data_IF_912321283876
#
_entry.id   IF_912321283876
#
_cell.length_a   1.000
_cell.length_b   1.000
_cell.length_c   1.000
_cell.angle_alpha   90.00
_cell.angle_beta   90.00
_cell.angle_gamma   90.00
#
_symmetry.space_group_name_H-M   'P 1'
#
loop_
_entity.id
_entity.type
_entity.pdbx_description
1 polymer ?
#
# COMPACT_ATOMS: atom_id res chain seq x y z
N UNK A 1 -9.75 -4.51 18.49
CA UNK A 1 -9.87 -5.38 17.36
C UNK A 1 -8.42 -5.68 17.05
N UNK A 2 -7.79 -7.15 16.85
CA UNK A 2 -6.40 -6.83 15.81
C UNK A 2 -6.46 -6.40 14.76
N UNK A 3 -6.11 -5.67 14.14
CA UNK A 3 -5.59 -5.22 12.84
C UNK A 3 -5.23 -5.94 12.42
N UNK A 4 -5.48 -6.18 11.06
CA UNK A 4 -4.75 -6.86 9.40
C UNK A 4 -3.56 -6.77 9.26
N UNK A 5 -2.64 -7.27 9.15
CA UNK A 5 -1.42 -7.04 7.90
C UNK A 5 -1.58 -6.16 7.05
N UNK A 6 -0.99 -5.67 6.78
CA UNK A 6 -0.66 -4.61 5.64
C UNK A 6 0.53 -4.96 5.04
N UNK A 7 0.50 -5.84 3.77
CA UNK A 7 1.39 -6.16 2.96
C UNK A 7 2.08 -4.76 1.72
N UNK A 8 2.63 -4.48 1.74
CA UNK A 8 3.06 -3.75 1.01
C UNK A 8 4.35 -4.05 -0.46
N UNK A 9 3.91 -4.20 -1.97
CA UNK A 9 4.18 -4.56 -3.19
C UNK A 9 4.53 -2.65 -4.04
N UNK A 10 5.46 -2.95 -4.67
CA UNK A 10 5.46 -1.83 -5.85
C UNK A 10 5.31 -2.51 -7.32
N UNK A 11 6.57 -3.00 -7.79
CA UNK A 11 6.92 -3.14 -8.96
C UNK A 11 6.83 -4.34 -9.32
N UNK A 12 6.35 -5.41 -10.22
CA UNK A 12 6.94 -6.31 -11.05
C UNK A 12 7.40 -5.88 -12.56
N UNK A 13 9.08 -7.14 -11.95
CA UNK A 13 9.84 -7.82 -12.84
C UNK A 13 9.99 -8.79 -13.79
N UNK A 14 10.15 -9.22 -15.17
CA UNK A 14 10.28 -10.64 -15.40
C UNK A 14 12.02 -11.05 -14.91
N UNK A 15 11.51 -12.05 -14.52
CA UNK A 15 12.74 -13.26 -13.77
C UNK A 15 13.81 -12.72 -15.09
N UNK A 16 13.67 -12.26 -15.91
CA UNK A 16 14.93 -12.42 -17.22
C UNK A 16 15.88 -11.39 -16.89
N UNK A 17 14.93 -10.18 -16.70
CA UNK A 17 15.48 -8.44 -16.20
C UNK A 17 16.06 -8.32 -14.67
N UNK A 18 16.26 -9.47 -14.03
CA UNK A 18 16.32 -9.02 -12.16
C UNK A 18 17.91 -8.38 -12.35
N UNK A 19 18.72 -8.98 -13.30
CA UNK A 19 20.15 -8.65 -12.79
C UNK A 19 20.29 -7.24 -13.50
N UNK A 20 19.45 -6.74 -14.03
CA UNK A 20 19.42 -4.85 -14.31
C UNK A 20 19.43 -4.26 -13.14
N UNK A 21 18.29 -4.55 -12.24
CA UNK A 21 17.68 -3.71 -10.79
C UNK A 21 18.80 -3.23 -10.27
N UNK A 22 18.23 -1.52 -9.94
CA UNK A 22 19.12 -0.46 -8.95
C UNK A 22 18.39 -0.99 -7.54
N UNK A 23 16.80 -0.92 -7.76
CA UNK A 23 16.12 -1.30 -6.54
C UNK A 23 15.53 -2.42 -6.53
N UNK A 24 16.03 -3.79 -6.07
CA UNK A 24 15.26 -5.03 -5.93
C UNK A 24 15.21 -5.35 -4.85
N UNK A 25 15.10 -4.64 -3.84
CA UNK A 25 13.96 -4.57 -2.85
C UNK A 25 12.64 -4.09 -3.00
N UNK A 26 12.24 -3.36 -4.04
CA UNK A 26 10.89 -3.04 -4.46
C UNK A 26 10.19 -4.07 -5.25
N UNK A 27 10.77 -4.76 -6.06
CA UNK A 27 10.93 -5.70 -7.64
C UNK A 27 10.25 -6.81 -6.92
N UNK A 28 9.24 -7.33 -7.08
CA UNK A 28 9.25 -8.63 -7.64
C UNK A 28 8.61 -9.31 -8.78
N UNK A 29 9.18 -10.68 -8.82
CA UNK A 29 9.00 -11.57 -10.07
C UNK A 29 7.21 -12.26 -9.71
N UNK A 30 6.30 -12.01 -11.03
CA UNK A 30 5.05 -12.38 -11.05
C UNK A 30 4.97 -14.15 -10.03
N UNK A 31 6.05 -14.98 -10.45
CA UNK A 31 6.24 -16.19 -10.47
C UNK A 31 6.28 -16.27 -8.56
N UNK A 32 7.09 -14.92 -8.32
CA UNK A 32 7.51 -15.16 -6.60
C UNK A 32 5.76 -14.59 -6.08
N UNK A 33 5.61 -13.41 -6.54
CA UNK A 33 4.15 -13.16 -6.32
C UNK A 33 3.10 -14.62 -5.92
N UNK A 34 3.29 -14.95 -7.10
CA UNK A 34 1.87 -15.74 -7.05
C UNK A 34 2.17 -16.65 -6.37
N UNK A 35 3.82 -17.10 -6.47
CA UNK A 35 3.76 -18.13 -5.25
C UNK A 35 3.21 -17.64 -3.74
N UNK A 36 3.39 -16.36 -3.65
CA UNK A 36 2.98 -15.57 -2.24
C UNK A 36 1.30 -15.49 -1.89
N UNK A 37 1.08 -15.14 -2.85
CA UNK A 37 -0.69 -15.44 -2.76
C UNK A 37 -1.05 -16.73 -2.85
N UNK A 38 -0.64 -18.00 -3.27
CA UNK A 38 -1.20 -19.15 -3.14
C UNK A 38 -0.96 -19.57 -1.71
N UNK A 39 0.23 -19.40 -1.18
CA UNK A 39 0.45 -19.31 0.13
C UNK A 39 -0.54 -18.84 1.02
N UNK A 40 -0.86 -17.48 1.25
CA UNK A 40 -2.12 -16.62 1.68
C UNK A 40 -3.20 -17.67 2.08
N UNK A 41 -3.60 -17.57 0.19
CA UNK A 41 -5.11 -18.43 0.13
C UNK A 41 -5.10 -20.10 0.98
N UNK A 42 -3.57 -20.40 1.04
CA UNK A 42 -3.71 -22.17 1.41
C UNK A 42 -3.64 -22.23 2.75
N UNK A 43 -3.83 -20.95 3.09
CA UNK A 43 -3.37 -20.41 4.94
C UNK A 43 -4.62 -20.17 5.67
N UNK A 44 -5.61 -19.63 4.54
CA UNK A 44 -7.13 -19.28 4.91
C UNK A 44 -7.02 -17.47 4.75
N UNK A 45 -5.97 -16.99 4.51
CA UNK A 45 -6.34 -15.74 4.48
C UNK A 45 -7.21 -15.23 3.38
N UNK A 46 -7.68 -13.72 3.87
CA UNK A 46 -8.87 -13.13 3.03
C UNK A 46 -8.38 -12.20 3.30
N UNK A 47 -8.49 -11.74 1.73
CA UNK A 47 -8.06 -10.10 1.28
C UNK A 47 -8.84 -8.96 1.75
N UNK A 48 -8.75 -7.44 2.24
CA UNK A 48 -9.67 -6.65 2.81
C UNK A 48 -9.41 -5.55 2.10
N UNK A 49 -9.73 -4.64 1.50
CA UNK A 49 -9.72 -3.48 1.21
C UNK A 49 -9.53 -2.53 2.87
N UNK A 50 -8.33 -1.56 3.03
CA UNK A 50 -8.54 -0.47 4.14
C UNK A 50 -9.60 -0.06 4.72
N UNK A 51 -10.82 0.55 3.30
CA UNK A 51 -11.70 0.98 4.00
C UNK A 51 -12.74 -0.22 4.81
N UNK A 52 -12.51 -1.10 4.06
CA UNK A 52 -13.07 -2.54 5.33
C UNK A 52 -12.26 -2.91 6.31
N UNK A 53 -10.94 -2.08 6.53
CA UNK A 53 -10.49 -2.89 7.76
C UNK A 53 -10.90 -2.06 8.74
N UNK A 54 -11.17 -0.98 8.66
CA UNK A 54 -11.95 0.39 9.04
C UNK A 54 -13.51 0.65 8.99
N UNK A 55 -14.27 0.08 8.25
CA UNK A 55 -15.78 0.09 8.00
C UNK A 55 -16.57 -0.34 9.20
N UNK A 56 -15.97 -0.92 10.23
CA UNK A 56 -17.05 -1.16 11.75
C UNK A 56 -17.91 -2.83 11.40
N UNK A 57 -17.70 -3.23 9.96
CA UNK A 57 -17.93 -4.68 9.57
C UNK A 57 -17.17 -5.44 10.27
N UNK A 58 -18.28 -6.56 10.39
CA UNK A 58 -16.84 -7.83 11.37
C UNK A 58 -15.90 -8.23 9.96
N UNK A 59 -14.87 -8.40 10.34
CA UNK A 59 -13.82 -8.88 9.48
C UNK A 59 -13.45 -10.64 9.15
N UNK A 60 -12.92 -10.95 8.02
CA UNK A 60 -12.89 -12.36 8.20
C UNK A 60 -12.02 -12.98 9.29
N UNK A 61 -11.73 -14.58 9.50
CA UNK A 61 -11.00 -14.71 10.28
C UNK A 61 -9.29 -14.67 10.16
N UNK A 62 -8.84 -14.45 8.79
CA UNK A 62 -7.56 -13.70 8.59
C UNK A 62 -7.55 -13.04 8.09
N UNK A 63 -7.80 -12.11 8.52
CA UNK A 63 -8.06 -10.52 7.44
C UNK A 63 -6.44 -10.04 7.10
N UNK A 64 -6.17 -9.66 5.58
CA UNK A 64 -5.01 -9.70 5.57
C UNK A 64 -5.09 -8.75 4.69
N UNK A 65 -4.49 -7.10 4.13
CA UNK A 65 -4.66 -6.12 3.65
C UNK A 65 -3.10 -6.33 2.36
N UNK A 66 -3.55 -5.88 1.18
CA UNK A 66 -2.32 -6.09 -0.20
C UNK A 66 -2.13 -4.79 -0.27
N UNK A 67 -1.55 -3.95 -0.77
CA UNK A 67 -1.41 -2.25 -1.18
C UNK A 67 0.15 -2.64 -2.24
N UNK A 68 -0.28 -1.87 -3.38
CA UNK A 68 0.45 -1.82 -4.42
C UNK A 68 0.78 0.01 -4.16
N UNK A 69 2.04 0.68 -4.56
CA UNK A 69 2.27 2.05 -4.68
C UNK A 69 2.31 2.09 -5.99
N UNK A 70 2.85 3.66 -6.38
CA UNK A 70 2.54 4.14 -8.00
C UNK A 70 1.80 3.65 -8.87
N UNK A 71 1.39 3.11 -8.70
CA UNK A 71 0.05 2.75 -10.04
C UNK A 71 0.49 2.36 -11.52
N UNK A 72 1.66 1.41 -11.10
CA UNK A 72 2.39 1.02 -12.44
C UNK A 72 1.79 0.24 -13.13
N UNK A 73 2.14 0.26 -14.55
CA UNK A 73 1.30 -0.85 -15.73
C UNK A 73 1.47 -2.22 -15.49
N UNK A 74 2.50 -2.39 -15.07
CA UNK A 74 2.54 -4.07 -14.51
C UNK A 74 2.10 -4.55 -13.41
N UNK A 75 1.35 -3.96 -12.78
CA UNK A 75 0.48 -4.16 -11.37
C UNK A 75 -1.05 -4.91 -12.48
N UNK A 76 -1.29 -4.33 -14.01
CA UNK A 76 -2.22 -4.48 -14.61
C UNK A 76 -2.24 -6.30 -15.50
N UNK A 77 -0.65 -5.80 -15.82
CA UNK A 77 -0.34 -7.11 -16.53
C UNK A 77 -0.15 -8.47 -15.52
N UNK A 78 0.47 -7.91 -14.44
CA UNK A 78 0.91 -9.28 -14.01
C UNK A 78 0.37 -9.52 -12.46
N UNK A 79 0.00 -8.34 -11.53
CA UNK A 79 -0.70 -8.46 -10.53
C UNK A 79 -2.42 -8.78 -10.35
N UNK A 80 -2.87 -7.92 -11.27
CA UNK A 80 -4.63 -8.17 -11.16
C UNK A 80 -4.87 -10.02 -11.70
N UNK A 81 -4.05 -10.24 -12.66
CA UNK A 81 -5.22 -11.41 -12.82
C UNK A 81 -4.36 -12.95 -11.52
N UNK A 82 -3.09 -12.68 -10.75
CA UNK A 82 -2.65 -13.51 -9.92
C UNK A 82 -3.53 -12.96 -8.80
N UNK A 83 -3.73 -12.03 -8.60
CA UNK A 83 -4.92 -11.86 -7.63
C UNK A 83 -6.58 -12.07 -7.40
N UNK A 84 -7.03 -11.68 -8.59
CA UNK A 84 -8.13 -12.81 -9.41
C UNK A 84 -8.12 -14.13 -9.12
N UNK A 85 -6.91 -15.02 -9.45
CA UNK A 85 -6.95 -16.77 -9.56
C UNK A 85 -7.36 -17.07 -8.27
N UNK A 86 -6.38 -16.12 -6.95
CA UNK A 86 -6.89 -16.43 -5.67
C UNK A 86 -7.95 -15.96 -4.79
N UNK A 87 -8.43 -14.85 -5.84
CA UNK A 87 -9.61 -14.36 -4.77
C UNK A 87 -9.88 -13.52 -4.19
N UNK A 88 -8.10 -12.71 -4.23
CA UNK A 88 -7.75 -11.48 -3.74
C UNK A 88 -8.07 -10.05 -3.97
N UNK A 89 -8.37 -8.80 -3.57
CA UNK A 89 -8.45 -7.68 -3.94
C UNK A 89 -7.57 -7.19 -3.36
N UNK A 90 -6.70 -5.66 -3.43
CA UNK A 90 -5.95 -4.70 -3.26
C UNK A 90 -6.40 -3.60 -3.14
N UNK A 91 -5.53 -2.46 -2.09
CA UNK A 91 -5.61 -1.27 -2.35
C UNK A 91 -4.46 -0.67 -3.49
N UNK A 92 -4.50 -0.11 -4.51
CA UNK A 92 -3.47 0.71 -5.33
C UNK A 92 -3.70 2.20 -5.01
N UNK A 93 -2.10 2.41 -4.72
CA UNK A 93 -1.90 4.45 -4.55
C UNK A 93 -1.43 4.69 -5.68
N UNK A 94 -1.92 5.52 -6.07
CA UNK A 94 -1.62 5.84 -7.74
C UNK A 94 -0.80 7.75 -7.77
N UNK A 95 -0.39 7.91 -8.45
CA UNK A 95 0.34 9.38 -8.63
C UNK A 95 -0.24 10.02 -9.48
N UNK A 96 -1.23 10.49 -9.44
CA UNK A 96 -2.43 11.66 -10.27
C UNK A 96 -1.86 12.17 -11.68
N UNK A 97 -0.83 12.98 -11.22
CA UNK A 97 -0.34 13.81 -12.25
C UNK A 97 -0.12 12.96 -13.61
N UNK A 98 0.37 11.52 -13.36
CA UNK A 98 0.86 10.52 -14.14
C UNK A 98 0.71 9.68 -14.79
N UNK A 99 -0.64 9.55 -14.18
CA UNK A 99 -1.89 8.82 -14.84
C UNK A 99 -1.62 8.47 -16.23
N UNK A 100 -1.55 7.26 -16.90
CA UNK A 100 -1.67 7.02 -18.47
C UNK A 100 -0.18 7.61 -18.97
N UNK A 101 0.72 8.21 -18.14
CA UNK A 101 2.12 8.06 -18.94
C UNK A 101 3.34 7.54 -18.07
N UNK A 102 4.29 7.96 -17.71
CA UNK A 102 5.35 7.19 -17.04
C UNK A 102 5.92 7.98 -15.64
N UNK A 103 6.85 7.20 -14.64
CA UNK A 103 6.98 7.20 -13.47
C UNK A 103 7.43 8.52 -13.92
N UNK A 104 7.89 9.37 -13.98
CA UNK A 104 9.11 10.43 -14.23
C UNK A 104 9.60 10.88 -12.98
N UNK A 105 9.34 10.95 -11.93
CA UNK A 105 10.04 11.15 -10.85
C UNK A 105 10.94 9.89 -9.99
N UNK A 106 11.12 9.05 -11.27
CA UNK A 106 11.77 8.12 -10.59
C UNK A 106 13.28 8.40 -11.18
N UNK A 107 13.70 9.39 -11.67
CA UNK A 107 14.63 9.94 -12.64
C UNK A 107 15.48 10.58 -11.78
N UNK A 108 14.70 11.39 -10.32
CA UNK A 108 15.40 12.30 -9.26
C UNK A 108 16.13 11.40 -8.50
N UNK A 109 16.25 9.73 -8.74
CA UNK A 109 17.77 9.01 -8.16
C UNK A 109 17.67 7.42 -8.51
N UNK A 110 17.39 8.57 -10.08
CA UNK A 110 18.14 7.47 -10.66
C UNK A 110 18.00 6.05 -11.06
N UNK A 111 16.45 6.05 -11.28
CA UNK A 111 16.09 4.66 -11.29
C UNK A 111 14.86 4.89 -12.73
N UNK A 112 15.43 4.29 -13.43
CA UNK A 112 14.43 4.38 -14.65
C UNK A 112 12.91 4.57 -14.37
N UNK A 113 11.92 5.66 -15.45
CA UNK A 113 10.99 5.65 -15.80
C UNK A 113 10.05 3.92 -16.00
N UNK A 114 8.87 4.06 -15.71
CA UNK A 114 8.37 2.90 -15.31
C UNK A 114 6.37 3.35 -16.49
N UNK A 115 6.35 3.16 -17.05
CA UNK A 115 4.63 3.28 -17.18
C UNK A 115 3.21 2.75 -17.11
N UNK A 116 2.62 3.74 -16.60
CA UNK A 116 1.51 3.70 -15.37
C UNK A 116 0.39 3.33 -16.03
N UNK A 117 -0.50 3.02 -15.54
CA UNK A 117 -2.25 2.51 -15.77
C UNK A 117 -2.77 3.98 -15.97
N UNK A 118 -3.35 4.05 -17.11
CA UNK A 118 -4.18 4.68 -17.82
C UNK A 118 -6.12 4.70 -16.95
N UNK A 119 -6.39 6.18 -16.74
CA UNK A 119 -7.67 6.22 -16.07
C UNK A 119 -8.91 4.84 -16.40
N UNK A 120 -9.10 3.91 -17.41
CA UNK A 120 -9.75 3.06 -18.15
C UNK A 120 -9.55 1.90 -17.07
N UNK A 121 -7.87 1.83 -16.94
CA UNK A 121 -7.96 0.62 -16.36
C UNK A 121 -8.04 1.38 -14.72
N UNK A 122 -7.76 2.35 -14.37
CA UNK A 122 -7.55 2.57 -12.98
C UNK A 122 -9.76 2.27 -12.36
N UNK A 123 -10.62 2.76 -13.69
CA UNK A 123 -11.94 2.96 -13.36
C UNK A 123 -12.29 1.15 -13.59
N UNK A 124 -11.79 0.65 -14.24
CA UNK A 124 -11.97 -1.37 -14.35
C UNK A 124 -11.28 -1.97 -13.05
N UNK A 125 -10.79 -1.91 -12.56
CA UNK A 125 -9.85 -1.94 -10.93
C UNK A 125 -10.71 -1.60 -10.34
N UNK A 126 -11.42 -0.45 -9.90
CA UNK A 126 -12.41 0.13 -8.87
C UNK A 126 -13.33 -0.54 -8.87
N UNK A 127 -14.37 -0.56 -10.47
CA UNK A 127 -15.50 -1.76 -11.05
C UNK A 127 -15.58 -2.70 -10.19
N UNK A 128 -14.14 -3.70 -10.49
CA UNK A 128 -13.72 -4.69 -9.91
C UNK A 128 -13.31 -5.27 -8.60
N UNK A 129 -13.83 -3.95 -7.68
CA UNK A 129 -13.93 -3.85 -5.92
C UNK A 129 -12.11 -3.49 -5.75
N UNK A 130 -11.22 -3.67 -6.61
CA UNK A 130 -9.96 -2.66 -5.93
C UNK A 130 -10.46 -1.40 -5.34
N UNK A 131 -9.30 -0.91 -4.20
CA UNK A 131 -9.42 0.12 -3.86
C UNK A 131 -8.49 1.13 -4.30
N UNK A 132 -9.03 2.16 -4.77
CA UNK A 132 -7.45 3.12 -5.50
C UNK A 132 -7.44 4.53 -4.40
N UNK A 133 -6.26 4.21 -3.75
CA UNK A 133 -5.97 5.44 -3.08
C UNK A 133 -5.42 6.57 -3.63
N UNK A 134 -4.77 7.50 -2.74
CA UNK A 134 -3.53 8.51 -3.47
C UNK A 134 -2.18 8.07 -3.08
N UNK A 135 -1.20 8.32 -3.89
CA UNK A 135 0.22 8.36 -3.28
C UNK A 135 0.68 10.13 -4.25
N UNK A 136 -0.50 11.13 -3.47
CA UNK A 136 -0.14 12.34 -3.56
C UNK A 136 -0.25 12.70 -5.17
N UNK A 137 -0.38 14.49 -5.75
CA UNK A 137 -0.35 14.46 -7.24
C UNK A 137 1.03 14.16 -7.85
N UNK A 138 1.93 14.41 -6.99
CA UNK A 138 3.43 14.75 -8.01
C UNK A 138 4.59 13.73 -7.33
N UNK A 139 4.11 13.36 -6.23
CA UNK A 139 5.14 12.14 -5.57
C UNK A 139 6.47 12.65 -4.99
N UNK A 140 6.22 14.13 -5.13
CA UNK A 140 7.55 14.76 -4.05
C UNK A 140 7.33 14.60 -2.70
N UNK A 141 8.61 14.53 -1.98
CA UNK A 141 8.33 14.16 -0.46
C UNK A 141 8.09 15.18 0.20
N UNK A 142 6.87 14.90 0.83
CA UNK A 142 6.60 16.06 1.40
C UNK A 142 7.55 16.86 2.51
N UNK A 143 8.01 16.12 3.21
CA UNK A 143 9.45 17.17 4.27
C UNK A 143 9.90 17.93 3.66
N UNK A 144 10.31 18.03 1.92
CA UNK A 144 10.91 19.01 1.32
C UNK A 144 10.42 20.12 0.72
N UNK A 145 8.89 20.44 1.25
CA UNK A 145 7.48 20.63 0.69
C UNK A 145 7.09 22.16 1.69
N UNK A 146 7.17 23.36 1.30
CA UNK A 146 5.99 24.14 2.61
C UNK A 146 4.82 24.07 2.73
N UNK A 147 4.17 23.55 3.46
CA UNK A 147 2.63 23.84 4.21
C UNK A 147 1.79 23.76 2.83
N UNK A 148 1.90 25.15 1.96
CA UNK A 148 1.03 25.30 1.31
C UNK A 148 1.22 24.48 -0.09
N UNK A 149 2.38 23.98 -0.51
CA UNK A 149 2.79 22.84 -1.68
C UNK A 149 2.21 21.46 -1.16
N UNK A 150 2.23 21.03 0.06
CA UNK A 150 1.56 20.12 0.52
C UNK A 150 0.44 19.66 0.76
N UNK A 151 -0.58 20.95 0.92
CA UNK A 151 -2.01 21.21 0.71
C UNK A 151 -2.03 21.07 -0.64
N UNK A 152 -1.98 21.72 -1.52
CA UNK A 152 -1.71 21.63 -3.14
C UNK A 152 -1.58 20.21 -3.30
N UNK A 153 -0.54 19.50 -3.33
CA UNK A 153 -0.45 17.60 -3.47
C UNK A 153 -1.63 17.18 -3.05
N UNK A 154 -2.05 17.12 -1.83
CA UNK A 154 -3.10 16.69 -0.85
C UNK A 154 -4.46 16.84 -1.88
N UNK A 155 -4.56 17.70 -1.95
CA UNK A 155 -6.38 18.60 -2.87
C UNK A 155 -6.13 18.49 -4.01
N UNK A 156 -5.13 18.34 -4.81
CA UNK A 156 -5.10 18.18 -6.18
C UNK A 156 -5.30 16.61 -6.67
N UNK A 157 -4.29 15.78 -5.86
CA UNK A 157 -4.82 14.08 -6.00
C UNK A 157 -6.31 13.97 -5.28
N UNK A 158 -6.89 14.01 -4.57
CA UNK A 158 -8.27 13.97 -4.21
C UNK A 158 -9.37 14.68 -5.19
N UNK A 159 -9.13 15.72 -5.67
CA UNK A 159 -10.47 16.09 -6.76
C UNK A 159 -9.70 15.34 -7.90
N UNK A 160 -8.66 15.10 -8.57
CA UNK A 160 -8.68 14.65 -9.90
C UNK A 160 -9.61 13.21 -9.49
N UNK A 161 -8.56 12.09 -8.35
CA UNK A 161 -9.35 10.86 -8.20
C UNK A 161 -11.07 11.07 -7.71
N UNK A 162 -11.43 12.39 -7.31
CA UNK A 162 -12.80 12.32 -7.27
C UNK A 162 -13.51 12.66 -8.66
N UNK A 163 -13.00 12.86 -9.54
CA UNK A 163 -13.40 13.41 -10.96
C UNK A 163 -13.79 12.09 -11.86
N UNK A 164 -12.33 11.46 -11.46
CA UNK A 164 -12.53 10.15 -12.44
C UNK A 164 -12.65 8.80 -12.00
N UNK A 165 -12.69 8.59 -10.43
CA UNK A 165 -13.46 7.58 -10.46
C UNK A 165 -14.92 7.62 -9.11
N UNK A 166 -15.54 8.96 -9.59
CA UNK A 166 -16.42 9.36 -8.86
C UNK A 166 -16.81 9.22 -6.96
N UNK A 167 -15.72 9.36 -6.67
CA UNK A 167 -15.43 9.56 -5.07
C UNK A 167 -14.25 9.32 -4.38
N UNK A 168 -13.95 10.36 -3.47
CA UNK A 168 -12.93 11.14 -3.19
C UNK A 168 -11.90 9.72 -2.61
N UNK A 169 -10.53 9.86 -2.49
CA UNK A 169 -9.99 8.47 -1.96
C UNK A 169 -10.02 8.88 -0.38
N UNK A 170 -10.20 7.54 -0.09
CA UNK A 170 -10.13 7.63 1.39
C UNK A 170 -9.20 7.42 2.19
N UNK A 171 -7.94 6.82 1.15
CA UNK A 171 -6.73 6.50 1.89
C UNK A 171 -5.53 7.29 1.22
N UNK A 172 -4.58 7.72 1.69
CA UNK A 172 -3.09 8.42 1.38
C UNK A 172 -1.84 7.16 1.84
N UNK A 173 -1.03 7.09 0.49
CA UNK A 173 0.21 6.36 0.88
C UNK A 173 1.08 7.71 0.87
N UNK A 174 2.49 7.85 1.88
CA UNK A 174 3.04 9.46 1.68
C UNK A 174 4.20 8.71 0.94
N UNK A 175 4.89 9.53 0.22
CA UNK A 175 5.90 9.49 -0.97
C UNK A 175 6.84 8.85 -0.41
N UNK A 176 7.70 7.86 -0.68
CA UNK A 176 9.00 6.83 0.11
C UNK A 176 8.92 7.05 1.81
N UNK A 177 7.61 6.76 2.03
CA UNK A 177 6.88 6.80 3.37
C UNK A 177 7.63 7.99 4.48
N UNK A 178 7.80 8.96 3.94
CA UNK A 178 8.22 10.44 4.70
C UNK A 178 7.16 11.03 4.76
N UNK A 179 7.24 11.33 6.12
CA UNK A 179 6.48 12.15 6.44
C UNK A 179 6.52 13.25 7.94
N UNK A 180 5.57 13.63 8.21
CA UNK A 180 5.87 14.04 9.88
C UNK A 180 4.52 14.11 10.94
N UNK A 181 4.58 15.07 11.84
CA UNK A 181 3.26 15.47 12.49
C UNK A 181 2.32 16.44 11.76
N UNK A 182 2.64 17.39 10.76
CA UNK A 182 2.20 18.14 10.67
C UNK A 182 1.51 17.56 8.90
N UNK A 183 2.04 17.08 8.53
CA UNK A 183 1.61 16.18 7.06
C UNK A 183 0.39 15.07 7.48
N UNK A 184 0.82 14.34 8.61
CA UNK A 184 -0.78 13.71 9.64
C UNK A 184 -1.48 14.72 9.12
N UNK A 185 -1.68 16.02 10.43
CA UNK A 185 -2.77 16.65 10.29
C UNK A 185 -3.32 17.44 8.95
N UNK A 186 -2.23 18.21 7.89
CA UNK A 186 -2.49 17.95 6.18
C UNK A 186 -3.59 17.02 5.86
N UNK A 187 -3.10 15.77 5.79
CA UNK A 187 -4.08 14.70 5.47
C UNK A 187 -5.31 14.87 5.94
N UNK A 188 -5.48 14.27 7.37
CA UNK A 188 -7.03 14.81 8.60
C UNK A 188 -7.54 16.23 7.75
N UNK A 189 -6.81 17.30 7.22
CA UNK A 189 -7.47 18.36 7.02
C UNK A 189 -7.96 18.67 5.63
N UNK A 190 -7.11 17.73 4.84
CA UNK A 190 -7.63 17.33 3.34
C UNK A 190 -9.00 16.29 3.58
N UNK A 191 -8.67 15.79 4.11
CA UNK A 191 -10.15 14.94 4.21
C UNK A 191 -9.95 13.39 4.05
N UNK A 192 -8.81 12.88 3.77
CA UNK A 192 -8.75 11.73 3.97
C UNK A 192 -8.58 11.00 5.39
N UNK A 193 -9.65 9.71 5.44
CA UNK A 193 -9.80 9.01 6.51
C UNK A 193 -8.47 8.19 7.30
N UNK A 194 -7.24 8.22 6.37
CA UNK A 194 -5.78 7.76 7.35
C UNK A 194 -4.99 7.94 6.14
N UNK A 195 -3.43 7.39 6.13
CA UNK A 195 -1.98 7.13 5.73
C UNK A 195 -1.76 6.21 6.04
N UNK A 196 -0.90 5.43 5.01
CA UNK A 196 -0.69 4.81 4.68
C UNK A 196 1.34 5.18 5.03
N UNK A 197 2.11 4.46 6.16
CA UNK A 197 3.58 4.77 6.33
C UNK A 197 4.32 3.52 5.80
N UNK A 198 5.70 3.51 6.23
CA UNK A 198 6.40 2.22 5.94
C UNK A 198 7.36 1.96 7.44
N UNK A 199 7.09 0.64 7.44
CA UNK A 199 7.80 -0.26 8.87
C UNK A 199 8.70 -0.20 8.42
N UNK A 200 10.42 0.93 9.45
CA UNK A 200 11.45 0.81 9.21
C UNK A 200 11.74 -0.74 9.82
N UNK A 201 11.32 -0.93 10.68
CA UNK A 201 11.77 -2.42 11.56
C UNK A 201 10.78 -3.09 12.26
N UNK A 202 10.64 -4.88 12.46
CA UNK A 202 9.87 -5.35 12.64
C UNK A 202 8.51 -4.94 14.20
N UNK A 203 9.51 -4.47 15.00
CA UNK A 203 8.41 -3.93 15.89
C UNK A 203 7.64 -2.18 15.82
N UNK A 204 8.12 -1.53 14.80
CA UNK A 204 7.53 -0.53 14.14
C UNK A 204 6.10 -0.82 13.85
N UNK A 205 5.73 -1.98 13.86
CA UNK A 205 4.08 -2.11 13.03
C UNK A 205 3.44 -2.15 14.22
N UNK A 206 3.21 -0.96 14.63
CA UNK A 206 2.14 -0.54 15.46
C UNK A 206 0.69 0.51 14.83
N UNK A 207 -0.26 -0.02 15.35
CA UNK A 207 -1.55 1.00 14.30
C UNK A 207 -2.13 1.84 15.49
N UNK A 208 -1.49 2.50 16.76
CA UNK A 208 -2.01 3.62 17.20
C UNK A 208 -2.32 4.51 16.64
N UNK A 209 -1.94 4.84 15.40
CA UNK A 209 -2.41 6.48 14.33
C UNK A 209 -3.25 5.56 12.86
N UNK A 210 -4.25 6.27 12.91
CA UNK A 210 -4.43 6.19 11.34
C UNK A 210 -3.88 6.89 10.07
N UNK A 211 -3.40 8.00 11.09
CA UNK A 211 -2.48 8.38 9.61
C UNK A 211 -0.90 8.04 9.88
N UNK A 212 -1.02 6.87 9.93
CA UNK A 212 0.38 5.77 10.03
C UNK A 212 0.37 4.78 10.52
N UNK A 213 -0.10 4.29 9.15
CA UNK A 213 -0.47 2.44 9.09
C UNK A 213 0.67 2.08 8.91
N UNK A 214 1.54 1.27 9.67
CA UNK A 214 2.78 0.78 9.10
C UNK A 214 2.49 -0.46 8.46
N UNK A 215 3.03 -0.49 7.17
CA UNK A 215 3.11 -1.58 6.45
C UNK A 215 4.31 -2.48 6.02
N UNK A 216 4.26 -4.18 5.68
CA UNK A 216 5.25 -4.54 5.85
C UNK A 216 5.78 -4.50 4.35
N UNK A 217 6.92 -3.94 3.93
CA UNK A 217 7.50 -4.16 2.91
C UNK A 217 7.69 -5.48 2.41
N UNK A 218 7.39 -5.93 1.49
CA UNK A 218 7.72 -7.35 0.48
C UNK A 218 8.86 -7.14 -0.03
N UNK A 219 10.13 -8.01 -0.25
CA UNK A 219 11.12 -7.36 -1.05
C UNK A 219 11.43 -8.52 -2.00
N UNK A 220 10.78 -8.70 -3.06
CA UNK A 220 11.30 -9.28 -3.78
C UNK A 220 12.94 -10.06 -3.98
N UNK A 221 13.49 -9.90 -3.23
CA UNK A 221 14.74 -10.75 -3.13
C UNK A 221 14.77 -11.69 -1.66
N UNK A 222 13.03 -11.56 -1.04
CA UNK A 222 12.98 -12.68 0.29
C UNK A 222 13.01 -13.63 -0.07
N UNK A 223 13.15 -14.89 0.26
CA UNK A 223 12.35 -16.22 0.27
C UNK A 223 11.42 -16.14 1.05
N UNK A 224 10.39 -17.59 0.34
CA UNK A 224 9.26 -17.56 0.49
C UNK A 224 9.11 -18.15 2.47
N UNK A 225 10.24 -18.75 2.52
CA UNK A 225 10.76 -19.01 4.29
C UNK A 225 10.82 -17.67 4.95
N UNK A 226 11.26 -16.85 4.57
CA UNK A 226 11.65 -15.45 5.09
C UNK A 226 9.41 -14.79 5.30
N UNK A 227 9.45 -14.61 4.09
CA UNK A 227 8.27 -14.52 4.11
C UNK A 227 7.34 -15.01 4.99
N UNK A 228 6.94 -16.42 5.09
CA UNK A 228 6.17 -16.97 6.01
C UNK A 228 6.52 -16.74 7.76
N UNK A 229 7.62 -16.49 7.88
CA UNK A 229 7.69 -16.28 8.91
C UNK A 229 7.21 -14.99 9.73
N UNK A 230 7.84 -13.83 8.72
CA UNK A 230 7.22 -12.40 9.03
C UNK A 230 6.00 -12.69 9.30
N UNK A 231 5.02 -13.04 8.33
CA UNK A 231 3.39 -13.22 8.50
C UNK A 231 3.35 -13.90 10.04
N UNK A 232 4.20 -14.84 10.27
CA UNK A 232 3.78 -15.24 11.58
C UNK A 232 4.43 -14.60 12.73
N UNK A 233 4.98 -14.00 12.78
CA UNK A 233 5.88 -12.77 13.57
C UNK A 233 4.92 -11.78 14.01
N UNK A 234 4.59 -11.09 13.14
CA UNK A 234 3.42 -10.58 12.92
C UNK A 234 2.03 -10.61 14.17
N UNK A 235 1.70 -11.88 13.58
CA UNK A 235 0.55 -12.65 14.87
C UNK A 235 1.24 -12.63 15.77
N UNK A 236 2.53 -12.75 16.16
CA UNK A 236 2.82 -13.07 17.72
C UNK A 236 2.93 -11.58 17.95
N UNK A 237 3.60 -10.13 17.81
CA UNK A 237 3.58 -9.17 18.05
C UNK A 237 2.57 -8.51 18.44
N UNK A 238 1.26 -8.95 17.62
CA UNK A 238 0.00 -7.98 18.21
C UNK A 238 -0.59 -9.18 19.67
N UNK A 239 0.34 -10.22 19.47
CA UNK A 239 -0.98 -10.82 20.61
C UNK A 239 -0.21 -10.30 21.66
N UNK A 240 1.27 -10.20 22.43
CA UNK A 240 1.62 -9.29 23.12
C UNK A 240 1.13 -8.23 23.36
N UNK A 241 0.84 -7.23 22.69
CA UNK A 241 0.45 -5.83 22.86
C UNK A 241 -1.19 -6.34 23.43
N UNK A 242 -1.87 -7.24 22.97
CA UNK A 242 -3.24 -7.25 23.76
C UNK A 242 -3.49 -7.90 25.04
N UNK A 243 -2.24 -8.60 25.36
CA UNK A 243 -2.09 -9.07 26.80
C UNK A 243 -1.05 -7.84 27.99
N UNK A 244 -1.05 -6.88 27.52
CA UNK A 244 -0.37 -5.94 28.26
C UNK A 244 -1.59 -4.94 28.23
N UNK A 245 -2.70 -4.51 27.48
CA UNK A 245 -3.91 -3.84 27.80
C UNK A 245 -4.52 -4.41 28.76
N UNK A 246 -4.50 -5.65 28.83
CA UNK A 246 -5.94 -6.58 29.51
C UNK A 246 -5.57 -6.46 30.99
N UNK A 247 -4.20 -6.02 31.19
CA UNK A 247 -3.48 -5.72 32.74
C UNK A 247 -3.97 -4.46 33.20
N UNK A 248 -4.11 -3.57 33.09
CA UNK A 248 -4.29 -2.00 33.77
C UNK A 248 -5.28 -1.60 33.78
N UNK A 249 -6.22 -2.28 34.50
CA UNK A 249 -7.71 -1.92 34.79
C UNK A 249 -8.09 -3.12 36.09
N UNK A 250 -7.52 -2.99 37.32
CA UNK A 250 -7.95 -2.98 38.66
C UNK A 250 -7.07 -2.65 39.68
N UNK A 251 -6.88 -1.40 40.00
CA UNK A 251 -6.94 -0.74 41.56
C UNK A 251 -7.30 0.33 41.41
#
# INVERSE_FOLDING_TARGET
MRQPPILMYHWFRRSSELSQSRSPQFEITPELFERQMTCLRRRGYESVSLSEMFGGRALPQKPIVITFDDGTLDFWEFGRPILQACGFTATLFVVTQYVGTESSWEADVGEPSRPLMDWDQLRALAAAGYEIGSHTHTHRELPRLTDDEVAGELRESQAILEAELGAPPAWLAYPRGRYSSSHKAAAATAGYHGACAIALKYRDLGYGDRFELKRMTIKGTESMTRFRLRLLAEHFVRYSDSVDHGLQSTD
#
